data_IF_464371528422
#
_entry.id   IF_464371528422
#
_cell.length_a   1.000
_cell.length_b   1.000
_cell.length_c   1.000
_cell.angle_alpha   90.00
_cell.angle_beta   90.00
_cell.angle_gamma   90.00
#
_symmetry.space_group_name_H-M   'P 1'
#
loop_
_entity.id
_entity.type
_entity.pdbx_description
1 polymer ?
#
# COMPACT_ATOMS: atom_id res chain seq x y z
N UNK A 1 -8.15 4.12 -7.10
CA UNK A 1 -8.04 2.92 -6.47
C UNK A 1 -7.03 3.25 -5.07
N UNK A 2 -5.87 3.50 -4.98
CA UNK A 2 -4.85 4.10 -3.65
C UNK A 2 -6.23 4.93 -2.83
N UNK A 3 -6.44 6.31 -3.57
CA UNK A 3 -7.00 6.65 -2.09
C UNK A 3 -8.40 6.43 -1.38
N UNK A 4 -8.98 5.41 -2.02
CA UNK A 4 -9.69 4.76 -1.36
C UNK A 4 -9.43 3.93 -0.75
N UNK A 5 -8.48 3.10 -0.74
CA UNK A 5 -8.02 1.99 -0.39
C UNK A 5 -7.35 2.20 1.09
N UNK A 6 -6.67 4.12 0.69
CA UNK A 6 -6.38 4.88 1.58
C UNK A 6 -7.37 5.12 3.10
N UNK A 7 -8.35 5.43 2.42
CA UNK A 7 -9.40 5.70 3.32
C UNK A 7 -10.05 4.80 3.92
N UNK A 8 -10.64 3.66 3.53
CA UNK A 8 -10.85 2.61 4.20
C UNK A 8 -10.22 1.88 5.02
N UNK A 9 -8.78 1.55 4.89
CA UNK A 9 -8.02 1.33 6.13
C UNK A 9 -7.53 2.41 7.12
N UNK A 10 -7.88 3.58 6.79
CA UNK A 10 -8.34 4.71 7.74
C UNK A 10 -8.85 4.91 8.96
N UNK A 11 -10.09 4.11 8.39
CA UNK A 11 -11.41 3.90 9.24
C UNK A 11 -11.61 2.79 9.71
N UNK A 12 -11.04 1.36 9.30
CA UNK A 12 -11.40 0.54 9.33
C UNK A 12 -10.12 -0.49 9.70
N UNK A 13 -9.97 -1.22 10.81
CA UNK A 13 -9.29 -2.64 10.70
C UNK A 13 -9.77 -3.40 10.07
N UNK A 14 -9.10 -4.21 9.10
CA UNK A 14 -8.89 -4.88 8.30
C UNK A 14 -8.85 -6.23 8.88
N UNK A 15 -7.33 -6.36 9.72
CA UNK A 15 -6.71 -7.17 10.57
C UNK A 15 -8.20 -8.10 11.04
N UNK A 16 -8.13 -9.71 10.56
CA UNK A 16 -8.64 -10.65 11.93
C UNK A 16 -10.37 -10.80 10.70
N UNK A 17 -10.87 -9.90 10.03
CA UNK A 17 -11.87 -9.62 9.03
C UNK A 17 -11.99 -10.46 7.84
N UNK A 18 -12.82 -10.84 7.50
CA UNK A 18 -13.29 -11.55 6.17
C UNK A 18 -12.87 -10.97 4.89
N UNK A 19 -12.40 -9.88 5.30
CA UNK A 19 -11.96 -9.15 4.06
C UNK A 19 -10.50 -8.63 3.91
N UNK A 20 -9.68 -9.26 4.91
CA UNK A 20 -8.22 -8.67 4.99
C UNK A 20 -7.46 -9.52 3.77
N UNK A 21 -7.76 -10.38 3.39
CA UNK A 21 -7.13 -10.85 1.85
C UNK A 21 -7.32 -10.12 0.69
N UNK A 22 -8.50 -9.98 0.85
CA UNK A 22 -8.83 -8.73 -0.46
C UNK A 22 -8.33 -7.24 -0.15
N UNK A 23 -8.47 -7.15 0.90
CA UNK A 23 -7.88 -5.89 1.01
C UNK A 23 -6.24 -5.99 1.04
N UNK A 24 -5.69 -6.65 1.08
CA UNK A 24 -4.43 -6.92 1.57
C UNK A 24 -4.04 -7.16 -0.61
N UNK A 25 -4.65 -7.96 -0.90
CA UNK A 25 -4.22 -7.97 -2.65
C UNK A 25 -4.35 -6.77 -3.33
N UNK A 26 -5.54 -6.08 -3.00
CA UNK A 26 -6.01 -4.42 -3.16
C UNK A 26 -5.15 -3.79 -3.05
N UNK A 27 -4.25 -3.58 -2.05
CA UNK A 27 -3.15 -2.92 -1.51
C UNK A 27 -2.34 -3.06 -2.63
N UNK A 28 -1.77 -4.33 -2.77
CA UNK A 28 -0.54 -4.83 -3.20
C UNK A 28 -0.36 -4.53 -4.96
N UNK A 29 -1.78 -5.18 -5.50
CA UNK A 29 -1.93 -4.72 -6.73
C UNK A 29 -2.25 -2.89 -6.97
N UNK A 30 -2.47 -1.74 -5.83
CA UNK A 30 -2.31 -0.46 -6.23
C UNK A 30 -0.85 -0.07 -5.98
N UNK A 31 -0.05 -0.89 -5.17
CA UNK A 31 1.67 -0.28 -4.77
C UNK A 31 2.68 -0.62 -6.17
N UNK A 32 2.16 -2.31 -6.43
CA UNK A 32 2.78 -2.54 -7.68
C UNK A 32 2.68 -1.65 -8.76
N UNK A 33 1.80 -0.93 -9.19
CA UNK A 33 1.47 -0.43 -10.21
C UNK A 33 1.34 1.19 -10.14
N UNK A 34 2.40 1.54 -8.61
CA UNK A 34 2.46 2.96 -8.42
C UNK A 34 4.20 3.17 -9.14
N UNK A 35 4.73 4.21 -9.55
CA UNK A 35 6.03 5.02 -9.62
C UNK A 35 6.30 5.91 -9.02
N UNK A 36 7.42 6.28 -8.89
CA UNK A 36 7.77 7.92 -8.78
C UNK A 36 7.38 8.75 -10.18
N UNK A 37 7.26 10.08 -9.69
CA UNK A 37 7.10 11.10 -10.90
C UNK A 37 8.32 10.73 -11.72
N UNK A 38 7.72 10.95 -13.39
CA UNK A 38 8.88 11.33 -14.02
C UNK A 38 9.38 9.47 -14.89
N UNK A 39 8.39 8.75 -14.35
CA UNK A 39 8.99 7.03 -14.98
C UNK A 39 7.22 6.72 -15.74
N UNK A 40 7.35 6.91 -17.22
CA UNK A 40 6.20 6.25 -18.02
C UNK A 40 5.75 4.82 -17.80
N UNK A 41 4.36 5.12 -17.85
CA UNK A 41 3.20 4.23 -17.81
C UNK A 41 3.05 3.78 -16.54
N UNK A 42 3.05 4.68 -15.35
CA UNK A 42 2.40 4.46 -14.06
C UNK A 42 1.80 4.98 -13.47
N UNK A 43 1.45 5.19 -12.30
CA UNK A 43 0.22 6.65 -11.65
C UNK A 43 0.97 7.07 -10.25
N UNK A 44 1.47 7.82 -10.69
CA UNK A 44 2.42 8.77 -9.87
C UNK A 44 1.51 9.44 -9.32
N UNK A 45 0.18 9.41 -9.22
CA UNK A 45 -1.21 10.35 -8.46
C UNK A 45 -1.47 9.01 -7.12
N UNK A 46 -1.61 7.10 -7.57
CA UNK A 46 -1.21 6.38 -6.33
C UNK A 46 -0.01 6.74 -5.44
N UNK A 47 1.43 6.40 -6.03
CA UNK A 47 2.54 6.97 -5.12
C UNK A 47 2.58 8.33 -4.43
N UNK A 48 2.06 9.42 -4.97
CA UNK A 48 1.87 10.04 -3.92
C UNK A 48 0.67 10.52 -2.79
N UNK A 49 -0.62 9.34 -3.18
CA UNK A 49 -1.21 9.45 -1.98
C UNK A 49 -0.84 8.69 -0.95
N UNK A 50 -0.49 7.27 -1.18
CA UNK A 50 0.05 6.24 -0.12
C UNK A 50 1.18 7.34 0.56
N UNK A 51 1.98 7.95 -0.33
CA UNK A 51 3.37 8.50 0.63
C UNK A 51 2.63 9.67 1.36
N UNK A 52 1.68 10.05 1.11
CA UNK A 52 0.98 11.60 1.77
C UNK A 52 0.00 11.02 2.75
N UNK A 53 -0.31 9.98 3.14
CA UNK A 53 -1.35 9.33 3.12
C UNK A 53 -1.50 7.98 4.50
N UNK A 54 0.16 7.65 3.99
CA UNK A 54 0.28 6.11 5.14
C UNK A 54 0.37 6.37 6.50
N UNK A 55 0.31 7.32 7.31
CA UNK A 55 0.10 7.85 8.33
C UNK A 55 -1.03 7.98 8.77
N UNK A 56 -2.27 8.32 7.86
CA UNK A 56 -3.12 8.58 8.28
C UNK A 56 -4.26 6.67 8.27
N UNK A 57 -3.11 5.41 7.84
CA UNK A 57 -4.28 4.09 8.38
C UNK A 57 -3.97 4.09 10.01
N UNK A 58 -4.93 3.10 10.31
CA UNK A 58 -4.73 2.64 11.71
C UNK A 58 -3.41 1.84 11.73
N UNK A 59 -2.94 1.47 12.81
CA UNK A 59 -1.43 0.83 13.58
C UNK A 59 -1.62 -0.65 12.67
N UNK A 60 -2.59 -0.77 13.22
CA UNK A 60 -2.65 -1.89 12.72
C UNK A 60 -2.36 -2.57 11.58
N UNK A 61 -3.16 -1.78 10.87
CA UNK A 61 -3.56 -1.94 9.18
C UNK A 61 -2.04 -1.30 8.48
N UNK A 62 -1.88 -0.63 9.03
CA UNK A 62 0.00 -0.60 8.33
C UNK A 62 1.06 -1.61 8.96
N UNK A 63 0.77 -2.73 10.10
CA UNK A 63 1.97 -3.41 10.91
C UNK A 63 1.16 -4.87 9.66
N UNK A 64 -0.08 -4.82 9.46
CA UNK A 64 -0.75 -5.71 8.04
C UNK A 64 0.16 -5.70 7.07
N UNK A 65 0.09 -4.35 6.70
CA UNK A 65 0.27 -4.33 4.83
C UNK A 65 1.91 -4.59 4.85
N UNK A 66 2.74 -3.56 5.60
CA UNK A 66 4.23 -4.30 6.03
C UNK A 66 4.78 -5.67 6.28
N UNK A 67 3.87 -6.00 7.16
CA UNK A 67 4.25 -7.63 7.28
C UNK A 67 3.93 -8.26 5.69
N UNK A 68 3.10 -8.34 5.10
CA UNK A 68 2.55 -8.93 4.08
C UNK A 68 3.25 -8.56 2.95
N UNK A 69 4.37 -7.43 2.69
CA UNK A 69 5.08 -6.66 1.52
C UNK A 69 6.69 -7.63 1.77
N UNK A 70 6.90 -7.89 3.13
CA UNK A 70 7.97 -7.63 3.14
C UNK A 70 8.42 -9.37 3.09
N UNK A 71 7.63 -10.94 2.59
CA UNK A 71 7.41 -11.20 2.31
C UNK A 71 7.43 -11.65 0.73
N UNK A 72 7.15 -10.75 -0.02
CA UNK A 72 6.97 -10.45 -1.70
C UNK A 72 8.68 -10.70 -2.14
N UNK A 73 8.58 -11.50 -2.83
CA UNK A 73 10.57 -12.14 -3.58
C UNK A 73 10.57 -10.52 -4.59
N UNK A 74 12.21 -10.42 -4.01
CA UNK A 74 12.90 -9.16 -4.06
C UNK A 74 13.03 -8.48 -5.71
N UNK A 75 12.08 -9.36 -6.83
CA UNK A 75 12.49 -8.44 -7.94
C UNK A 75 11.57 -7.01 -8.16
N UNK A 76 10.74 -7.01 -7.38
CA UNK A 76 9.90 -5.39 -7.34
C UNK A 76 9.83 -4.73 -6.10
N UNK A 77 10.25 -5.35 -5.20
CA UNK A 77 10.41 -4.52 -4.02
C UNK A 77 11.60 -3.15 -3.50
N UNK A 78 12.65 -3.47 -4.08
CA UNK A 78 13.86 -2.77 -3.86
C UNK A 78 13.80 -1.15 -3.11
N UNK A 79 12.13 -0.74 -3.95
CA UNK A 79 12.12 0.74 -4.30
C UNK A 79 10.93 0.78 -3.23
N UNK A 80 10.18 -0.15 -2.61
CA UNK A 80 8.93 0.21 -2.05
C UNK A 80 8.74 0.63 -0.66
N UNK A 81 9.77 -0.48 -0.13
CA UNK A 81 10.15 -0.41 1.33
C UNK A 81 10.61 0.49 2.17
N UNK A 82 12.04 1.04 0.97
CA UNK A 82 12.93 1.91 1.32
C UNK A 82 12.50 3.72 0.64
N UNK A 83 11.04 3.46 0.37
CA UNK A 83 10.08 5.18 -0.12
C UNK A 83 9.81 5.60 1.11
N UNK A 84 9.53 4.38 2.35
CA UNK A 84 8.37 4.85 3.75
C UNK A 84 9.57 4.71 4.86
N UNK A 85 10.22 4.54 5.03
CA UNK A 85 11.38 4.77 6.09
C UNK A 85 12.39 5.73 5.26
#
# INVERSE_FOLDING_TARGET
>A
LAKWLIYFGSLFEVKGTNFEKKYIHAVEHSMTYMNKPYETGYSWRAYLAWKTKWPSLTASNRSLIKNEMEDIPLQQIHDIVSKFI
#
